data_IF_786870148728
#
_entry.id   IF_786870148728
#
_cell.length_a   1.000
_cell.length_b   1.000
_cell.length_c   1.000
_cell.angle_alpha   90.00
_cell.angle_beta   90.00
_cell.angle_gamma   90.00
#
_symmetry.space_group_name_H-M   'P 1'
#
loop_
_entity.id
_entity.type
_entity.pdbx_description
1 polymer ?
#
# COMPACT_ATOMS: atom_id res chain seq x y z
N UNK A 1 -9.00 16.89 -1.61
CA UNK A 1 -8.59 17.11 -2.83
C UNK A 1 -7.60 16.59 -4.24
N UNK A 2 -8.46 16.27 -5.17
CA UNK A 2 -7.92 15.13 -5.83
C UNK A 2 -6.36 14.96 -6.39
N UNK A 3 -6.66 16.53 -6.75
CA UNK A 3 -5.12 16.86 -7.58
C UNK A 3 -3.76 17.03 -6.54
N UNK A 4 -4.08 16.82 -5.36
CA UNK A 4 -2.96 16.60 -4.36
C UNK A 4 -2.90 15.46 -3.57
N UNK A 5 -3.64 14.54 -3.75
CA UNK A 5 -3.86 12.93 -3.28
C UNK A 5 -3.02 12.13 -3.82
N UNK A 6 -2.10 11.36 -3.13
CA UNK A 6 -1.23 10.34 -3.91
C UNK A 6 -1.85 8.94 -3.20
N UNK A 7 -2.24 7.56 -3.92
CA UNK A 7 -2.39 6.50 -3.25
C UNK A 7 -1.08 6.00 -2.99
N UNK A 8 -0.11 5.60 -1.91
CA UNK A 8 0.57 4.74 -1.75
C UNK A 8 0.29 3.14 -1.46
N UNK A 9 0.71 2.12 -1.98
CA UNK A 9 1.07 0.67 -1.46
C UNK A 9 1.70 0.84 -0.58
N UNK A 10 1.68 -0.41 0.01
CA UNK A 10 2.34 -0.44 1.71
C UNK A 10 3.04 -1.90 1.57
N UNK A 11 2.81 -2.66 0.75
CA UNK A 11 3.76 -4.20 0.85
C UNK A 11 4.41 -3.91 -0.38
N UNK A 12 6.17 -3.81 -0.34
CA UNK A 12 6.54 -3.92 -1.83
C UNK A 12 7.31 -2.04 -2.03
N UNK A 13 6.44 -1.31 -1.23
CA UNK A 13 6.44 0.30 -1.29
C UNK A 13 7.39 0.77 0.11
N UNK A 14 6.41 0.71 1.08
CA UNK A 14 6.43 1.41 2.29
C UNK A 14 7.33 0.06 3.27
N UNK A 15 6.89 -1.52 2.68
CA UNK A 15 7.74 -2.43 3.68
C UNK A 15 7.93 -3.37 2.88
N UNK A 16 9.02 -3.96 2.77
CA UNK A 16 9.43 -5.18 2.14
C UNK A 16 8.47 -5.92 2.24
N UNK A 17 8.07 -6.91 1.30
CA UNK A 17 7.28 -8.17 1.75
C UNK A 17 7.25 -8.78 2.75
N UNK A 18 6.49 -9.30 3.24
CA UNK A 18 7.06 -10.37 4.42
C UNK A 18 6.48 -11.71 3.95
N UNK A 19 7.59 -12.95 3.80
CA UNK A 19 7.27 -13.97 3.54
C UNK A 19 7.57 -14.60 4.69
N UNK A 20 5.96 -15.13 5.11
CA UNK A 20 5.92 -15.72 6.56
C UNK A 20 6.19 -17.36 6.84
N UNK A 21 6.03 -17.83 5.22
CA UNK A 21 6.59 -19.47 5.72
C UNK A 21 7.37 -20.04 4.25
N UNK A 22 7.19 -21.08 4.35
CA UNK A 22 8.11 -21.87 2.78
C UNK A 22 7.11 -21.55 1.75
N UNK A 23 6.12 -21.38 1.94
CA UNK A 23 5.05 -21.28 0.61
C UNK A 23 5.40 -19.78 0.41
N UNK A 24 5.40 -18.57 0.63
CA UNK A 24 5.85 -17.24 0.34
C UNK A 24 5.05 -16.64 0.48
N UNK A 25 3.67 -17.54 0.19
CA UNK A 25 2.21 -17.12 0.32
C UNK A 25 1.20 -16.85 1.61
N UNK A 26 1.65 -16.81 2.79
CA UNK A 26 0.65 -16.65 4.19
C UNK A 26 0.84 -15.01 4.53
N UNK A 27 -0.76 -14.87 4.32
CA UNK A 27 -0.75 -13.30 4.58
C UNK A 27 -0.88 -12.96 5.94
N UNK A 28 -0.12 -12.49 6.59
CA UNK A 28 -0.40 -12.97 8.38
C UNK A 28 -0.56 -11.42 8.71
N UNK A 29 -1.64 -11.03 8.78
CA UNK A 29 -2.14 -9.26 8.96
C UNK A 29 -1.64 -8.41 9.99
N UNK A 30 -0.68 -9.30 10.99
CA UNK A 30 0.03 -8.97 12.34
C UNK A 30 1.35 -8.64 11.51
N UNK A 31 2.15 -9.15 10.71
CA UNK A 31 3.39 -9.27 9.81
C UNK A 31 3.84 -8.18 9.25
N UNK A 32 4.75 -7.55 9.17
CA UNK A 32 5.68 -6.88 8.15
C UNK A 32 6.80 -6.95 7.89
N UNK A 33 7.07 -6.45 6.88
CA UNK A 33 8.49 -6.65 6.58
C UNK A 33 8.99 -5.17 7.08
N UNK A 34 10.71 -4.71 6.69
CA UNK A 34 11.63 -4.62 7.27
C UNK A 34 10.84 -2.62 6.08
N UNK A 35 10.96 -1.76 6.81
CA UNK A 35 11.06 -0.67 6.10
C UNK A 35 11.34 -0.47 4.61
N UNK A 36 11.54 0.19 3.64
CA UNK A 36 11.84 0.29 2.38
C UNK A 36 12.78 1.28 2.64
N UNK A 37 14.12 1.51 2.33
CA UNK A 37 14.88 2.64 2.70
C UNK A 37 14.66 3.70 1.58
N UNK A 38 14.51 5.23 2.11
CA UNK A 38 14.04 6.20 1.84
C UNK A 38 12.05 6.09 1.56
N UNK A 39 11.16 5.31 2.15
CA UNK A 39 9.69 5.46 2.58
C UNK A 39 9.69 6.65 3.54
N UNK A 40 10.55 6.28 4.75
CA UNK A 40 9.87 7.13 5.81
C UNK A 40 10.41 8.91 4.93
N UNK A 41 11.33 9.00 5.00
CA UNK A 41 11.94 10.06 4.32
C UNK A 41 11.04 10.78 3.24
N UNK A 42 10.81 9.99 2.89
CA UNK A 42 9.88 10.37 0.96
C UNK A 42 8.40 11.16 1.76
N UNK A 43 8.35 9.89 2.56
CA UNK A 43 6.53 10.32 3.38
C UNK A 43 6.29 11.54 3.40
N UNK A 44 7.69 11.39 4.32
CA UNK A 44 7.75 13.05 5.17
C UNK A 44 7.70 14.20 4.25
N UNK A 45 8.76 13.86 2.95
CA UNK A 45 8.58 15.02 1.97
C UNK A 45 7.26 15.54 1.36
N UNK A 46 6.85 14.51 1.23
CA UNK A 46 5.07 14.60 0.27
C UNK A 46 4.67 15.50 1.54
N UNK A 47 4.74 15.13 2.64
CA UNK A 47 3.38 15.51 3.81
C UNK A 47 3.56 17.41 3.88
N UNK A 48 5.31 17.35 3.74
CA UNK A 48 5.61 18.66 4.02
C UNK A 48 5.45 19.31 2.89
N UNK A 49 5.54 18.71 1.62
CA UNK A 49 4.80 19.22 0.06
C UNK A 49 3.41 19.88 0.00
N UNK A 50 2.41 19.51 1.04
CA UNK A 50 1.40 19.44 1.23
C UNK A 50 0.55 18.31 0.07
N UNK A 51 0.93 17.22 0.12
CA UNK A 51 0.19 16.19 -0.53
C UNK A 51 -0.25 15.38 0.56
N UNK A 52 -2.11 15.35 0.23
CA UNK A 52 -2.88 14.43 1.13
C UNK A 52 -2.18 12.53 0.61
N UNK A 53 -2.07 11.92 1.62
CA UNK A 53 -0.93 10.21 1.51
C UNK A 53 -2.72 9.95 1.80
N UNK A 54 -3.09 9.33 1.14
CA UNK A 54 -3.40 7.76 1.11
C UNK A 54 -2.50 6.25 1.54
N UNK A 55 -3.24 5.28 2.28
CA UNK A 55 -2.28 3.96 2.25
C UNK A 55 -3.48 3.15 1.42
N UNK A 56 -2.98 2.34 0.28
CA UNK A 56 -3.77 1.66 -0.29
C UNK A 56 -3.26 0.07 -0.22
N UNK A 57 -4.17 -0.90 -0.01
CA UNK A 57 -3.15 -1.85 0.58
C UNK A 57 -4.35 -3.40 0.63
N UNK A 58 -4.03 -4.10 -0.11
CA UNK A 58 -4.89 -5.45 -0.02
C UNK A 58 -4.79 -5.97 1.46
N UNK A 59 -4.44 -5.52 2.38
CA UNK A 59 -4.37 -6.11 3.68
C UNK A 59 -5.68 -5.50 4.71
N UNK A 60 -6.00 -4.67 3.64
CA UNK A 60 -7.84 -4.23 4.40
C UNK A 60 -9.02 -4.70 3.80
N UNK A 61 -8.55 -5.95 2.47
CA UNK A 61 -9.46 -6.25 1.74
C UNK A 61 -9.63 -7.65 2.92
N UNK A 62 -10.92 -7.79 3.16
CA UNK A 62 -11.53 -8.82 4.08
C UNK A 62 -11.71 -10.42 3.24
N UNK A 63 -11.73 -10.17 2.29
CA UNK A 63 -11.87 -11.46 1.27
C UNK A 63 -10.36 -12.28 1.50
N UNK A 64 -9.67 -11.48 1.31
CA UNK A 64 -8.23 -11.75 1.63
C UNK A 64 -7.88 -12.39 2.48
N UNK A 65 -8.77 -11.41 3.77
CA UNK A 65 -8.11 -11.80 5.56
C UNK A 65 -9.25 -12.69 6.13
N UNK A 66 -10.19 -13.20 5.63
CA UNK A 66 -11.63 -13.42 5.91
C UNK A 66 -10.99 -14.91 7.18
N UNK A 67 -10.01 -15.47 6.82
CA UNK A 67 -9.10 -16.48 8.10
C UNK A 67 -9.24 -15.99 9.08
N UNK A 68 -8.50 -14.77 9.30
CA UNK A 68 -7.97 -13.48 10.43
C UNK A 68 -9.45 -13.34 11.14
N UNK A 69 -10.34 -13.42 10.71
CA UNK A 69 -11.86 -13.24 11.00
C UNK A 69 -11.48 -11.89 12.00
N UNK A 70 -11.18 -11.09 11.32
CA UNK A 70 -11.10 -9.57 11.71
C UNK A 70 -11.84 -8.36 10.79
N UNK A 71 -12.36 -7.58 11.06
CA UNK A 71 -13.38 -7.04 10.43
C UNK A 71 -12.45 -5.68 9.92
N UNK A 72 -12.82 -5.09 8.74
CA UNK A 72 -11.98 -3.88 7.70
C UNK A 72 -11.76 -2.83 9.03
N UNK A 73 -11.92 -2.55 9.67
CA UNK A 73 -11.83 -1.57 10.95
C UNK A 73 -11.19 -1.69 11.54
N UNK A 74 -11.11 -3.35 12.04
CA UNK A 74 -9.63 -3.86 12.68
C UNK A 74 -8.46 -3.92 11.87
N UNK A 75 -8.66 -4.46 10.44
CA UNK A 75 -7.49 -3.98 9.57
C UNK A 75 -6.32 -2.83 9.25
N UNK A 76 -7.62 -1.73 9.13
CA UNK A 76 -7.17 -0.45 8.93
C UNK A 76 -6.07 -0.16 10.35
N UNK A 77 -7.28 -0.63 11.35
CA UNK A 77 -6.00 -0.04 12.64
C UNK A 77 -4.89 -0.63 12.55
N UNK A 78 -4.59 -2.10 12.52
CA UNK A 78 -3.39 -2.60 12.12
C UNK A 78 -2.47 -1.75 11.54
N UNK A 79 -3.04 -1.69 10.59
CA UNK A 79 -1.93 -0.93 9.53
C UNK A 79 -1.83 0.35 10.17
N UNK A 80 -2.43 1.32 10.74
CA UNK A 80 -2.30 2.69 11.02
C UNK A 80 -1.16 2.68 12.37
N UNK A 81 -1.68 1.56 13.10
CA UNK A 81 -0.55 1.13 14.37
C UNK A 81 0.73 0.84 13.44
N UNK A 82 0.57 0.46 13.14
CA UNK A 82 2.21 -0.12 11.98
C UNK A 82 2.94 0.77 11.58
N UNK A 83 2.00 1.95 10.81
CA UNK A 83 2.91 3.41 10.55
C UNK A 83 3.09 4.31 11.40
N UNK A 84 2.56 4.70 12.05
CA UNK A 84 2.90 5.09 13.80
C UNK A 84 3.80 4.78 14.26
N UNK A 85 4.02 3.55 14.64
CA UNK A 85 5.29 2.88 15.64
C UNK A 85 6.56 3.12 14.17
N UNK A 86 6.41 3.12 13.17
CA UNK A 86 7.26 3.50 12.57
C UNK A 86 8.00 4.92 11.78
N UNK A 87 6.88 5.39 12.39
CA UNK A 87 7.07 7.30 12.46
C UNK A 87 6.87 7.14 10.45
N UNK A 88 6.17 6.93 9.98
CA UNK A 88 5.80 7.15 8.69
C UNK A 88 4.48 7.91 8.67
N UNK A 89 4.40 8.95 8.40
CA UNK A 89 3.05 9.85 8.04
C UNK A 89 1.84 9.37 7.29
N UNK A 90 0.70 9.54 7.42
CA UNK A 90 -0.18 9.29 6.15
C UNK A 90 -1.07 10.24 6.47
N UNK A 91 -2.27 10.55 5.72
CA UNK A 91 -3.95 10.91 6.31
C UNK A 91 -4.78 9.99 6.51
N UNK A 92 -4.89 8.74 5.68
CA UNK A 92 -5.66 7.72 5.84
C UNK A 92 -5.56 6.50 5.43
N UNK A 93 -5.83 4.91 5.89
CA UNK A 93 -5.34 4.01 5.19
C UNK A 93 -6.92 3.91 4.78
N UNK A 94 -7.03 3.66 3.24
CA UNK A 94 -8.22 2.81 2.65
C UNK A 94 -8.51 1.59 3.35
N UNK A 95 -9.73 1.96 3.37
CA UNK A 95 -10.95 1.05 3.94
C UNK A 95 -11.94 0.78 2.95
N UNK A 96 -11.93 0.97 1.26
CA UNK A 96 -12.90 1.21 0.74
C UNK A 96 -12.75 -0.01 -0.12
N UNK A 97 -13.96 -0.46 -0.96
CA UNK A 97 -13.77 -1.59 -1.75
C UNK A 97 -13.36 -0.88 -3.50
N UNK A 98 -12.64 -1.23 -3.70
CA UNK A 98 -12.06 -0.53 -5.31
C UNK A 98 -10.67 0.00 -4.95
N UNK A 99 -10.83 0.96 -5.96
CA UNK A 99 -9.50 1.79 -6.20
C UNK A 99 -9.68 3.25 -5.65
N UNK A 100 -8.60 3.63 -4.34
CA UNK A 100 -9.02 5.34 -4.01
C UNK A 100 -8.91 6.16 -5.89
N UNK A 101 -9.68 7.32 -5.22
CA UNK A 101 -9.43 8.74 -6.14
C UNK A 101 -8.01 9.59 -5.98
N UNK A 102 -6.84 9.13 -6.78
CA UNK A 102 -5.83 10.09 -6.63
C UNK A 102 -5.31 10.38 -7.81
N UNK A 103 -4.46 11.64 -8.02
CA UNK A 103 -3.85 12.19 -8.99
C UNK A 103 -2.31 11.15 -9.58
N UNK A 104 -2.05 10.38 -8.45
CA UNK A 104 -0.87 9.48 -8.83
C UNK A 104 -1.16 8.09 -7.68
N UNK A 105 -0.24 6.95 -7.94
CA UNK A 105 -0.48 5.78 -7.42
C UNK A 105 1.35 5.65 -7.38
N UNK A 106 1.45 5.07 -6.05
CA UNK A 106 3.05 4.70 -5.92
C UNK A 106 2.89 3.44 -5.76
N UNK A 107 3.15 2.11 -6.69
CA UNK A 107 3.03 0.90 -6.46
C UNK A 107 3.91 0.17 -7.65
N UNK A 108 4.18 -0.92 -6.91
CA UNK A 108 5.65 -2.02 -7.18
C UNK A 108 5.14 -2.77 -8.16
N UNK A 109 3.87 -2.99 -8.41
CA UNK A 109 3.13 -4.20 -9.56
C UNK A 109 2.53 -3.55 -10.51
N UNK A 110 2.51 -2.31 -10.69
CA UNK A 110 1.42 -1.18 -11.70
C UNK A 110 2.24 -1.58 -13.12
N UNK A 111 1.78 -1.13 -14.02
CA UNK A 111 2.18 -0.94 -15.58
C UNK A 111 1.86 0.26 -16.10
N UNK A 112 2.44 0.91 -16.31
CA UNK A 112 2.01 2.54 -16.54
C UNK A 112 1.62 2.30 -17.75
N UNK A 113 0.48 2.81 -17.97
CA UNK A 113 -0.05 2.97 -19.41
C UNK A 113 0.68 3.96 -20.34
N UNK A 114 1.08 3.54 -21.62
CA UNK A 114 1.32 4.42 -22.44
C UNK A 114 0.64 3.81 -23.43
N UNK A 115 0.67 2.76 -24.06
CA UNK A 115 -0.07 1.67 -25.33
C UNK A 115 -0.19 0.36 -24.77
N UNK A 116 -1.21 -0.37 -25.91
CA UNK A 116 -1.25 -1.45 -25.98
C UNK A 116 -0.29 -2.56 -26.22
N UNK A 117 0.39 -1.66 -27.37
CA UNK A 117 1.76 -2.59 -27.49
C UNK A 117 2.83 -2.30 -26.46
N UNK A 118 2.62 -1.47 -25.82
CA UNK A 118 4.00 -1.35 -25.03
C UNK A 118 3.40 -2.40 -23.48
N UNK A 119 2.17 -2.56 -23.25
CA UNK A 119 1.70 -2.91 -22.20
C UNK A 119 1.94 -4.95 -22.80
N UNK A 120 1.41 -4.99 -23.62
CA UNK A 120 1.93 -6.32 -24.38
C UNK A 120 3.23 -6.78 -24.70
N UNK A 121 4.50 -5.74 -24.63
CA UNK A 121 5.31 -6.37 -24.95
C UNK A 121 5.92 -6.10 -23.48
N UNK A 122 5.64 -5.74 -22.13
CA UNK A 122 6.49 -5.34 -20.96
C UNK A 122 5.67 -6.96 -20.59
N UNK A 123 4.65 -7.78 -20.87
CA UNK A 123 3.98 -8.95 -20.10
C UNK A 123 4.66 -10.28 -21.22
N UNK A 124 5.66 -9.59 -21.83
CA UNK A 124 6.19 -11.28 -22.90
C UNK A 124 5.08 -11.46 -24.44
N UNK A 125 4.36 -10.75 -24.57
CA UNK A 125 3.53 -11.06 -25.76
C UNK A 125 3.91 -10.51 -26.77
#
# INVERSE_FOLDING_TARGET
MEAFTIAVDLDGVLFKIYWGDETGMVFDVNKFGEVIPGARESMKALKRSGFYLIVHTCRTNPELNRTENCSVAELQKIVELKLKEEGIPFDEVFAGVGKPVAAAYIDDRAIRFESWNDVLSKLGE
#
